data_IF_791274142557
#
_entry.id   IF_791274142557
#
_cell.length_a   1.000
_cell.length_b   1.000
_cell.length_c   1.000
_cell.angle_alpha   90.00
_cell.angle_beta   90.00
_cell.angle_gamma   90.00
#
_symmetry.space_group_name_H-M   'P 1'
#
loop_
_entity.id
_entity.type
_entity.pdbx_description
1 polymer ?
#
# COMPACT_ATOMS: atom_id res chain seq x y z
N UNK A 1 2.01 11.09 -32.65
CA UNK A 1 2.43 10.91 -30.98
C UNK A 1 3.56 11.81 -30.55
N UNK A 2 3.57 13.20 -29.59
CA UNK A 2 4.33 13.54 -29.08
C UNK A 2 4.86 12.72 -28.28
N UNK A 3 6.33 12.25 -28.05
CA UNK A 3 7.27 12.10 -27.12
C UNK A 3 7.10 12.59 -25.95
N UNK A 4 6.50 13.87 -25.57
CA UNK A 4 6.57 13.97 -24.18
C UNK A 4 4.96 13.18 -23.91
N UNK A 5 3.80 13.07 -24.60
CA UNK A 5 2.69 12.05 -23.94
C UNK A 5 3.44 10.96 -23.62
N UNK A 6 3.55 9.97 -24.79
CA UNK A 6 4.47 8.95 -24.29
C UNK A 6 5.28 8.74 -22.75
N UNK A 7 6.08 9.53 -22.78
CA UNK A 7 6.60 9.80 -21.46
C UNK A 7 5.56 10.10 -20.53
N UNK A 8 4.92 10.74 -20.14
CA UNK A 8 4.12 11.36 -19.31
C UNK A 8 2.81 9.19 -18.97
N UNK A 9 2.72 9.17 -19.84
CA UNK A 9 1.53 8.20 -19.34
C UNK A 9 2.67 6.60 -19.42
N UNK A 10 3.34 6.72 -19.42
CA UNK A 10 4.68 5.47 -19.01
C UNK A 10 4.91 5.82 -17.64
N UNK A 11 5.49 7.13 -17.08
CA UNK A 11 4.97 7.45 -15.69
C UNK A 11 4.09 7.38 -15.14
N UNK A 12 2.57 7.58 -15.63
CA UNK A 12 1.44 7.40 -14.70
C UNK A 12 1.24 5.56 -14.30
N UNK A 13 1.92 4.84 -15.44
CA UNK A 13 1.35 3.37 -15.28
C UNK A 13 2.32 2.82 -14.39
N UNK A 14 3.48 3.44 -14.34
CA UNK A 14 4.42 3.57 -12.93
C UNK A 14 4.41 3.86 -11.79
N UNK A 15 3.33 4.76 -11.26
CA UNK A 15 3.01 5.55 -10.26
C UNK A 15 1.97 4.93 -9.92
N UNK A 16 0.90 4.09 -10.52
CA UNK A 16 -0.17 3.58 -10.05
C UNK A 16 -0.04 2.25 -9.05
N UNK A 17 1.50 1.80 -10.20
CA UNK A 17 1.67 0.56 -9.62
C UNK A 17 2.58 0.56 -8.76
N UNK A 18 3.09 1.55 -8.27
CA UNK A 18 3.69 2.18 -7.09
C UNK A 18 2.96 2.28 -5.73
N UNK A 19 2.26 2.95 -6.50
CA UNK A 19 1.22 3.26 -4.88
C UNK A 19 0.29 2.06 -4.52
N UNK A 20 -0.08 1.48 -5.75
CA UNK A 20 -0.26 0.03 -4.93
C UNK A 20 0.01 -1.00 -4.32
N UNK A 21 1.83 -1.32 -4.56
CA UNK A 21 2.48 -1.81 -4.01
C UNK A 21 2.90 -1.14 -2.44
N UNK A 22 2.73 0.43 -2.38
CA UNK A 22 2.45 0.56 -1.15
C UNK A 22 1.27 0.21 0.15
N UNK A 23 0.10 0.48 -0.89
CA UNK A 23 -1.12 0.43 -0.21
C UNK A 23 -0.70 -1.36 0.53
N UNK A 24 -0.40 -2.26 -0.07
CA UNK A 24 -0.15 -3.64 0.40
C UNK A 24 0.44 -3.44 1.63
N UNK A 25 2.07 -2.79 1.47
CA UNK A 25 2.73 -2.84 2.62
C UNK A 25 2.83 -2.11 3.56
N UNK A 26 1.49 -1.12 3.60
CA UNK A 26 1.28 -0.19 4.45
C UNK A 26 -0.13 -1.00 5.31
N UNK A 27 -1.19 -2.02 4.51
CA UNK A 27 -1.35 -2.89 5.31
C UNK A 27 -1.02 -4.00 6.12
N UNK A 28 -0.07 -4.63 5.13
CA UNK A 28 0.98 -5.65 6.11
C UNK A 28 1.51 -4.93 7.42
N UNK A 29 2.50 -3.88 7.30
CA UNK A 29 2.61 -2.90 8.89
C UNK A 29 1.58 -2.79 9.59
N UNK A 30 0.42 -2.29 9.13
CA UNK A 30 -0.68 -2.11 10.24
C UNK A 30 -1.02 -3.47 10.21
N UNK A 31 -1.27 -4.22 10.10
CA UNK A 31 -1.39 -6.16 10.58
C UNK A 31 -0.11 -6.07 11.40
N UNK A 32 0.98 -6.21 11.42
CA UNK A 32 1.99 -5.96 12.30
C UNK A 32 2.25 -5.34 13.38
N UNK A 33 1.69 -4.31 13.12
CA UNK A 33 1.04 -3.22 14.48
C UNK A 33 0.34 -3.82 15.42
N UNK A 34 -0.78 -4.00 14.93
CA UNK A 34 -1.97 -4.80 15.56
C UNK A 34 -1.88 -6.18 16.33
N UNK A 35 -1.03 -6.58 15.93
CA UNK A 35 -0.54 -7.94 16.77
C UNK A 35 0.25 -7.60 17.81
N UNK A 36 1.36 -6.37 17.41
CA UNK A 36 2.13 -6.20 18.30
C UNK A 36 1.46 -5.73 19.63
N UNK A 37 0.24 -4.69 19.48
CA UNK A 37 -0.55 -4.01 20.03
C UNK A 37 -1.03 -4.99 21.00
N UNK A 38 -1.86 -6.27 20.37
CA UNK A 38 -3.26 -7.17 21.05
C UNK A 38 -1.77 -8.13 22.07
N UNK A 39 -0.65 -8.12 21.92
CA UNK A 39 0.61 -9.03 22.30
C UNK A 39 0.75 -8.34 23.60
N UNK A 40 1.23 -7.48 23.54
CA UNK A 40 1.26 -6.20 24.69
C UNK A 40 0.65 -6.52 25.93
N UNK A 41 -1.12 -6.36 25.26
CA UNK A 41 -2.37 -6.41 25.97
C UNK A 41 -2.49 -7.67 27.16
N UNK A 42 -1.57 -8.99 26.46
CA UNK A 42 -1.41 -10.00 27.14
C UNK A 42 -0.66 -10.10 28.61
N UNK A 43 -0.07 -8.93 28.18
CA UNK A 43 1.08 -9.32 30.08
C UNK A 43 0.38 -8.69 31.26
N UNK A 44 0.73 -9.62 31.75
CA UNK A 44 -0.28 -9.14 33.09
C UNK A 44 -0.56 -8.18 33.97
N UNK A 45 0.86 -7.39 33.74
CA UNK A 45 0.93 -6.12 34.46
C UNK A 45 -0.07 -4.84 33.45
N UNK A 46 -0.75 -5.14 32.45
CA UNK A 46 -1.31 -4.31 31.33
C UNK A 46 -2.85 -4.50 31.87
N UNK A 47 -3.57 -3.13 32.30
CA UNK A 47 -4.84 -3.54 32.34
C UNK A 47 -5.57 -3.64 31.20
N UNK A 48 -6.50 -4.49 31.54
CA UNK A 48 -7.46 -5.09 30.11
C UNK A 48 -8.09 -4.06 29.42
N UNK A 49 -8.27 -2.79 29.78
CA UNK A 49 -8.57 -1.71 28.68
C UNK A 49 -7.40 -0.99 28.18
N UNK A 50 -6.36 -1.46 28.57
CA UNK A 50 -5.56 -0.29 28.24
C UNK A 50 -5.30 -0.74 26.33
N UNK A 51 -4.64 0.60 25.90
CA UNK A 51 -4.55 0.93 24.17
C UNK A 51 -6.34 0.36 23.81
N UNK A 52 -7.17 0.39 23.88
CA UNK A 52 -8.42 0.00 23.69
C UNK A 52 -9.33 1.20 22.41
N UNK A 53 -8.99 2.68 22.88
CA UNK A 53 -8.72 3.55 21.89
C UNK A 53 -7.90 3.26 20.61
N UNK A 54 -6.90 2.95 21.17
CA UNK A 54 -5.51 2.83 20.33
C UNK A 54 -6.19 1.88 19.20
N UNK A 55 -6.24 0.91 19.71
CA UNK A 55 -6.89 -0.33 18.44
C UNK A 55 -7.93 -0.27 17.78
N UNK A 56 -8.59 0.78 18.24
CA UNK A 56 -10.31 1.16 17.85
C UNK A 56 -9.82 2.20 16.61
N UNK A 57 -9.10 3.42 16.23
CA UNK A 57 -8.24 3.96 15.72
C UNK A 57 -7.14 3.47 14.62
N UNK A 58 -6.69 2.50 15.12
CA UNK A 58 -5.57 1.71 14.19
C UNK A 58 -6.69 1.17 12.86
N UNK A 59 -7.81 0.14 13.53
CA UNK A 59 -9.00 -0.63 13.08
C UNK A 59 -9.52 0.35 11.78
N UNK A 60 -10.04 1.76 12.18
CA UNK A 60 -10.08 2.63 11.43
C UNK A 60 -9.50 2.92 10.76
N UNK A 61 -8.09 3.09 10.56
CA UNK A 61 -7.00 3.54 9.13
C UNK A 61 -7.19 2.27 8.32
N UNK A 62 -6.46 1.51 9.20
CA UNK A 62 -6.72 -0.11 8.19
C UNK A 62 -8.01 -0.22 7.03
N UNK A 63 -9.21 -0.12 7.49
CA UNK A 63 -10.41 0.62 7.30
C UNK A 63 -9.98 1.51 5.86
N UNK A 64 -9.62 2.48 6.24
CA UNK A 64 -9.55 3.78 5.23
C UNK A 64 -8.02 3.08 4.18
N UNK A 65 -7.22 2.60 4.48
CA UNK A 65 -5.87 1.42 3.57
C UNK A 65 -7.23 0.48 3.14
N UNK A 66 -7.71 0.07 3.33
CA UNK A 66 -8.00 -1.26 1.94
C UNK A 66 -9.64 -0.49 1.18
N UNK A 67 -9.81 0.33 1.66
CA UNK A 67 -10.85 1.28 0.78
C UNK A 67 -9.82 2.16 -0.17
N UNK A 68 -9.10 2.52 0.14
CA UNK A 68 -7.72 3.65 -1.02
C UNK A 68 -7.34 2.50 -1.71
N UNK A 69 -7.34 1.20 -1.04
CA UNK A 69 -6.32 0.21 -2.44
C UNK A 69 -7.69 -0.03 -3.44
N UNK A 70 -8.94 -0.18 -3.10
CA UNK A 70 -10.00 -0.60 -4.03
C UNK A 70 -10.01 0.58 -5.00
N UNK A 71 -9.66 2.05 -4.36
CA UNK A 71 -10.17 2.92 -5.30
C UNK A 71 -8.68 2.85 -6.04
N UNK A 72 -7.57 2.47 -5.72
CA UNK A 72 -6.63 2.80 -6.82
C UNK A 72 -6.90 1.52 -8.20
N UNK A 73 -7.06 0.27 -7.32
CA UNK A 73 -7.51 -0.51 -8.70
C UNK A 73 -8.66 0.11 -9.45
N UNK A 74 -9.50 0.30 -9.17
CA UNK A 74 -10.45 1.60 -10.51
C UNK A 74 -9.73 2.25 -10.92
N UNK A 75 -9.37 3.27 -10.27
CA UNK A 75 -7.94 4.25 -11.25
C UNK A 75 -7.53 3.91 -12.04
N UNK A 76 -6.77 2.49 -11.75
CA UNK A 76 -5.78 1.25 -12.91
C UNK A 76 -6.77 1.21 -14.47
N UNK A 77 -8.00 0.73 -13.60
CA UNK A 77 -8.67 0.05 -14.79
C UNK A 77 -9.02 1.59 -15.85
N UNK A 78 -9.39 2.41 -14.90
CA UNK A 78 -9.80 3.71 -15.96
C UNK A 78 -9.09 4.12 -16.36
N UNK A 79 -7.81 3.80 -16.43
CA UNK A 79 -6.77 4.52 -17.11
C UNK A 79 -6.25 3.65 -18.04
N UNK A 80 -6.35 2.13 -17.61
CA UNK A 80 -6.42 1.25 -18.86
C UNK A 80 -7.07 1.59 -19.88
N UNK A 81 -8.36 1.88 -19.34
CA UNK A 81 -9.55 2.11 -20.34
C UNK A 81 -9.19 3.02 -21.82
N UNK A 82 -8.59 4.11 -21.02
CA UNK A 82 -8.03 5.42 -21.48
C UNK A 82 -6.75 5.52 -22.56
N UNK A 83 -6.23 4.58 -22.26
CA UNK A 83 -4.92 4.67 -22.90
C UNK A 83 -5.04 4.12 -24.61
N UNK A 84 -5.89 3.34 -25.30
CA UNK A 84 -6.03 3.20 -26.39
C UNK A 84 -6.85 4.54 -27.20
N UNK A 85 -7.38 4.92 -26.24
CA UNK A 85 -8.44 6.36 -26.91
C UNK A 85 -7.02 7.37 -27.26
N UNK A 86 -6.01 7.66 -26.55
CA UNK A 86 -5.51 8.37 -26.66
C UNK A 86 -3.88 7.86 -27.55
N UNK A 87 -3.78 6.65 -28.29
CA UNK A 87 -3.45 6.35 -29.05
C UNK A 87 -1.95 5.36 -28.37
N UNK A 88 -1.84 5.13 -27.11
CA UNK A 88 -1.09 4.47 -26.15
C UNK A 88 -1.27 2.79 -26.37
N UNK A 89 -0.60 2.07 -26.78
CA UNK A 89 -0.94 0.67 -27.05
C UNK A 89 -0.60 0.36 -25.13
N UNK A 90 -1.15 -0.32 -24.53
CA UNK A 90 -1.19 -1.49 -23.23
C UNK A 90 0.05 -1.82 -23.58
N UNK A 91 1.50 -1.98 -24.10
CA UNK A 91 2.31 -3.36 -23.91
C UNK A 91 2.62 -2.87 -22.59
N UNK A 92 2.61 -4.52 -22.43
CA UNK A 92 2.93 -5.05 -20.90
C UNK A 92 4.79 -4.65 -21.10
N UNK A 93 5.04 -3.79 -19.97
CA UNK A 93 5.77 -3.04 -19.47
C UNK A 93 6.24 -3.48 -17.82
N UNK A 94 7.18 -4.47 -17.63
CA UNK A 94 7.56 -5.45 -16.55
C UNK A 94 7.67 -3.97 -15.52
N UNK A 95 7.40 -3.54 -14.22
CA UNK A 95 7.60 -2.77 -13.12
C UNK A 95 8.52 -3.85 -12.25
N UNK A 96 9.46 -2.69 -12.40
CA UNK A 96 10.61 -3.19 -11.44
C UNK A 96 10.29 -2.37 -10.50
N UNK A 97 9.68 -3.21 -9.06
CA UNK A 97 9.37 -2.53 -7.63
C UNK A 97 11.10 -2.25 -7.49
N UNK A 98 11.72 -0.73 -6.89
CA UNK A 98 13.05 -0.66 -6.19
C UNK A 98 11.91 -2.03 -4.80
N UNK A 99 13.70 -2.27 -4.18
CA UNK A 99 13.60 -2.59 -2.86
C UNK A 99 12.93 -1.20 -2.00
N UNK A 100 11.95 -1.59 -1.30
CA UNK A 100 11.21 -0.70 -0.50
C UNK A 100 11.92 0.45 0.17
N UNK A 101 11.04 1.48 0.62
CA UNK A 101 11.42 2.75 1.21
C UNK A 101 11.67 2.57 2.32
N UNK A 102 11.16 1.70 3.14
CA UNK A 102 10.97 1.01 4.62
C UNK A 102 11.63 -0.50 4.82
N UNK A 103 13.00 -0.33 4.64
CA UNK A 103 14.06 -1.22 4.81
C UNK A 103 14.11 -1.50 6.29
N UNK A 104 13.25 -2.01 6.99
CA UNK A 104 13.26 -2.27 8.64
C UNK A 104 14.41 -2.96 8.73
N UNK A 105 15.43 -2.61 9.78
CA UNK A 105 16.65 -3.32 9.84
C UNK A 105 16.30 -4.58 10.49
N UNK A 106 16.58 -6.02 9.58
CA UNK A 106 16.64 -7.48 10.07
C UNK A 106 16.85 -7.88 11.39
N UNK A 107 17.02 -6.67 12.37
CA UNK A 107 17.59 -7.24 13.49
C UNK A 107 16.64 -7.89 14.88
N UNK A 108 15.51 -8.19 14.56
CA UNK A 108 14.27 -8.74 15.23
C UNK A 108 13.29 -9.38 14.91
N UNK A 109 14.15 -10.92 14.49
CA UNK A 109 13.40 -12.09 14.60
C UNK A 109 14.33 -13.11 15.17
N UNK A 110 15.40 -12.28 16.29
CA UNK A 110 16.18 -13.12 17.24
C UNK A 110 15.81 -12.55 18.78
N UNK A 111 15.07 -13.29 19.53
CA UNK A 111 14.93 -13.16 20.48
C UNK A 111 13.41 -13.46 21.37
#
# INVERSE_FOLDING_TARGET
>A
MTKSLLDNALMIKKLIRETEAVLDEATELGARLKQAMVQARQHPDVPVASGQSALLRLAEVERHVLQASSQIFRVHSELSTLAPEVGILDEYVPTVTKPGAFQLPEERIAA
#
